data_IF_599226946668
#
_entry.id   IF_599226946668
#
_cell.length_a   1.000
_cell.length_b   1.000
_cell.length_c   1.000
_cell.angle_alpha   90.00
_cell.angle_beta   90.00
_cell.angle_gamma   90.00
#
_symmetry.space_group_name_H-M   'P 1'
#
loop_
_entity.id
_entity.type
_entity.pdbx_description
1 polymer ?
#
# COMPACT_ATOMS: atom_id res chain seq x y z
N UNK A 1 13.00 79.19 -21.49
CA UNK A 1 12.81 78.70 -20.69
C UNK A 1 12.14 77.24 -20.70
N UNK A 2 13.13 76.06 -20.79
CA UNK A 2 12.97 74.91 -20.72
C UNK A 2 13.20 74.19 -19.57
N UNK A 3 12.14 73.56 -19.37
CA UNK A 3 12.25 72.97 -18.02
C UNK A 3 12.32 70.84 -18.25
N UNK A 4 13.41 70.19 -18.63
CA UNK A 4 13.59 69.08 -18.74
C UNK A 4 12.73 67.84 -17.75
N UNK A 5 11.70 67.42 -17.94
CA UNK A 5 11.53 66.37 -16.53
C UNK A 5 12.14 65.11 -17.21
N UNK A 6 13.01 64.70 -15.99
CA UNK A 6 13.46 63.82 -16.07
C UNK A 6 13.15 62.40 -15.43
N UNK A 7 12.48 61.55 -16.26
CA UNK A 7 11.71 60.73 -15.62
C UNK A 7 12.53 58.96 -15.46
N UNK A 8 12.88 58.79 -14.07
CA UNK A 8 13.86 58.03 -13.60
C UNK A 8 12.51 56.49 -13.74
N UNK A 9 12.90 55.44 -14.46
CA UNK A 9 12.16 54.18 -14.65
C UNK A 9 12.93 53.53 -13.63
N UNK A 10 12.47 53.39 -12.14
CA UNK A 10 12.43 52.39 -11.58
C UNK A 10 12.43 50.67 -12.01
N UNK A 11 13.56 50.43 -12.34
CA UNK A 11 13.06 48.77 -12.59
C UNK A 11 12.97 47.95 -12.07
N UNK A 12 12.24 47.38 -11.53
CA UNK A 12 11.83 46.23 -10.21
C UNK A 12 12.16 44.75 -10.81
N UNK A 13 13.15 44.13 -10.33
CA UNK A 13 13.66 43.17 -10.76
C UNK A 13 13.15 42.01 -9.71
N UNK A 14 11.91 41.25 -10.61
CA UNK A 14 11.56 40.34 -9.96
C UNK A 14 12.57 39.44 -10.16
N UNK A 15 13.39 39.18 -8.59
CA UNK A 15 14.03 37.98 -8.71
C UNK A 15 13.21 36.31 -8.46
N UNK A 16 12.76 35.78 -9.90
CA UNK A 16 12.27 34.68 -10.07
C UNK A 16 13.44 33.82 -9.25
N UNK A 17 13.64 33.05 -8.01
CA UNK A 17 14.38 32.01 -7.27
C UNK A 17 13.98 31.08 -8.45
N UNK A 18 15.33 30.77 -8.94
CA UNK A 18 15.10 29.57 -9.85
C UNK A 18 14.72 28.50 -8.39
N UNK A 19 14.14 27.16 -9.19
CA UNK A 19 13.94 26.30 -8.20
C UNK A 19 14.69 25.14 -8.00
N UNK A 20 16.40 25.02 -8.62
CA UNK A 20 17.29 24.56 -8.10
C UNK A 20 17.63 25.19 -7.07
N UNK A 21 17.60 26.58 -6.23
CA UNK A 21 17.90 27.08 -5.31
C UNK A 21 17.52 26.48 -4.19
N UNK A 22 16.03 25.73 -4.51
CA UNK A 22 15.27 25.45 -3.46
C UNK A 22 15.69 24.08 -2.73
N UNK A 23 16.13 23.42 -3.42
CA UNK A 23 16.77 21.89 -3.04
C UNK A 23 18.35 22.07 -2.98
N UNK A 24 18.91 23.12 -2.93
CA UNK A 24 20.49 22.68 -2.17
C UNK A 24 20.60 23.36 -0.97
N UNK A 25 19.67 23.69 -0.08
CA UNK A 25 19.22 23.52 1.58
C UNK A 25 18.12 22.92 1.91
N UNK A 26 17.51 22.02 0.76
CA UNK A 26 16.59 20.89 1.54
C UNK A 26 17.21 19.64 1.85
N UNK A 27 16.82 18.82 3.23
CA UNK A 27 15.51 19.75 4.17
C UNK A 27 16.71 20.55 4.83
N UNK A 28 15.70 21.73 5.45
CA UNK A 28 16.65 22.82 6.14
C UNK A 28 15.75 22.46 8.01
N UNK A 29 14.50 22.00 8.15
CA UNK A 29 14.13 21.58 9.16
C UNK A 29 13.41 19.77 9.12
N UNK A 30 12.88 19.39 10.26
CA UNK A 30 11.91 18.08 10.37
C UNK A 30 11.36 17.85 9.29
N UNK A 31 11.26 16.84 8.41
CA UNK A 31 10.26 16.28 7.80
C UNK A 31 8.95 15.62 8.33
N UNK A 32 8.29 16.11 8.71
CA UNK A 32 7.23 14.80 8.80
C UNK A 32 6.39 13.44 7.91
N UNK A 33 6.62 12.59 8.17
CA UNK A 33 6.19 11.04 7.57
C UNK A 33 4.56 10.98 7.88
N UNK A 34 3.58 11.23 7.33
CA UNK A 34 1.74 10.60 7.67
C UNK A 34 2.56 9.33 7.46
N UNK A 35 1.68 8.72 8.64
CA UNK A 35 1.21 6.95 8.05
C UNK A 35 -0.45 6.91 8.65
N UNK A 36 -1.22 6.66 7.32
CA UNK A 36 -2.88 6.79 7.52
C UNK A 36 -3.31 5.88 8.12
N UNK A 37 -2.77 4.93 9.07
CA UNK A 37 -2.86 3.87 9.86
C UNK A 37 -2.19 3.74 11.35
N UNK A 38 -2.95 3.06 12.36
CA UNK A 38 -2.67 2.70 13.44
C UNK A 38 -1.02 2.35 13.55
N UNK A 39 -0.60 2.60 14.60
CA UNK A 39 1.02 2.07 14.95
C UNK A 39 1.44 0.38 15.14
N UNK A 40 2.41 0.18 14.48
CA UNK A 40 2.33 -1.28 14.43
C UNK A 40 1.85 -1.92 12.80
N UNK A 41 1.42 -1.47 12.35
CA UNK A 41 0.80 -1.75 11.15
C UNK A 41 2.00 -1.66 9.56
N UNK A 42 1.81 -2.34 8.67
CA UNK A 42 2.53 -2.85 7.34
C UNK A 42 3.22 -1.19 7.17
N UNK A 43 2.19 -0.47 7.13
CA UNK A 43 2.72 1.20 6.52
C UNK A 43 3.64 1.64 7.40
N UNK A 44 3.10 1.43 8.83
CA UNK A 44 3.51 2.53 9.74
C UNK A 44 5.52 1.34 10.39
N UNK A 45 5.15 0.14 10.16
CA UNK A 45 6.83 -0.20 10.08
C UNK A 45 7.31 0.21 8.78
N UNK A 46 6.69 -0.02 7.55
CA UNK A 46 7.55 0.42 6.39
C UNK A 46 8.29 1.67 6.49
N UNK A 47 7.59 3.23 7.38
CA UNK A 47 7.88 4.28 7.75
C UNK A 47 8.71 4.37 8.38
N UNK A 48 8.68 3.77 9.69
CA UNK A 48 9.73 4.08 10.52
C UNK A 48 11.09 2.88 10.43
N UNK A 49 10.89 2.12 9.66
CA UNK A 49 12.34 1.19 9.13
C UNK A 49 13.13 2.27 7.92
N UNK A 50 12.42 3.27 7.36
CA UNK A 50 13.67 4.26 6.55
C UNK A 50 13.91 5.24 7.66
N UNK A 51 13.07 5.80 8.29
CA UNK A 51 13.56 7.05 9.07
C UNK A 51 14.86 7.41 9.62
N UNK A 52 15.60 6.00 10.15
CA UNK A 52 17.15 6.25 10.77
C UNK A 52 18.11 6.98 9.74
N UNK A 53 17.92 5.88 8.37
CA UNK A 53 18.94 5.99 7.24
C UNK A 53 18.84 7.31 6.84
N UNK A 54 17.17 8.25 6.20
CA UNK A 54 17.09 9.18 5.99
C UNK A 54 17.82 10.65 7.04
N UNK A 55 17.04 10.23 8.07
CA UNK A 55 17.52 11.11 8.87
C UNK A 55 19.34 11.23 9.16
N UNK A 56 20.03 10.22 8.51
CA UNK A 56 21.18 10.24 8.45
C UNK A 56 21.98 10.71 6.96
N UNK A 57 21.41 10.18 5.76
CA UNK A 57 21.99 10.81 4.38
C UNK A 57 21.17 12.47 4.43
N UNK A 58 20.29 12.63 4.99
CA UNK A 58 19.48 14.34 4.48
C UNK A 58 20.04 15.36 5.84
N UNK A 59 20.27 14.77 6.90
CA UNK A 59 20.88 15.66 8.05
C UNK A 59 19.95 16.45 8.86
N UNK A 60 18.45 15.84 8.63
CA UNK A 60 17.41 16.45 9.49
C UNK A 60 16.23 15.06 10.00
N UNK A 61 15.63 15.34 11.23
CA UNK A 61 14.92 14.60 11.79
C UNK A 61 13.68 13.85 10.91
N UNK A 62 12.96 12.69 10.80
CA UNK A 62 11.62 12.52 10.29
C UNK A 62 10.76 12.13 11.31
N UNK A 63 9.97 12.58 11.33
CA UNK A 63 8.85 12.41 12.24
C UNK A 63 7.50 11.61 11.96
N UNK A 64 7.66 10.17 12.10
CA UNK A 64 6.56 9.78 11.77
C UNK A 64 5.23 9.59 12.88
N UNK A 65 3.98 10.65 12.32
CA UNK A 65 2.40 10.99 12.33
C UNK A 65 1.19 9.59 11.98
N UNK A 66 0.93 8.90 13.32
CA UNK A 66 0.23 8.64 12.48
C UNK A 66 -1.09 8.62 12.84
N UNK A 67 -1.96 9.18 11.43
CA UNK A 67 -3.06 10.03 11.25
C UNK A 67 -4.05 9.07 10.64
N UNK A 68 -4.82 7.60 11.53
CA UNK A 68 -5.90 6.79 10.91
C UNK A 68 -7.46 7.49 11.03
N UNK A 69 -7.81 6.43 10.29
CA UNK A 69 -9.51 6.34 9.64
C UNK A 69 -10.28 6.84 8.67
N UNK A 70 -11.37 6.21 8.49
CA UNK A 70 -11.72 5.95 7.13
C UNK A 70 -10.79 5.45 6.30
N UNK A 71 -10.56 4.35 6.75
CA UNK A 71 -9.86 3.38 5.70
C UNK A 71 -8.32 4.00 4.79
N UNK A 72 -7.53 4.51 5.65
CA UNK A 72 -6.51 5.97 5.17
C UNK A 72 -7.02 6.79 4.88
N UNK A 73 -8.41 7.54 4.51
CA UNK A 73 -8.75 8.69 3.63
C UNK A 73 -8.34 9.99 4.48
N UNK A 74 -8.26 10.04 5.98
CA UNK A 74 -8.22 11.51 7.06
C UNK A 74 -6.82 11.65 6.72
N UNK A 75 -6.22 10.55 6.84
CA UNK A 75 -4.17 11.08 6.61
C UNK A 75 -4.18 11.36 5.13
N UNK A 76 -4.68 10.84 4.08
CA UNK A 76 -4.39 11.02 2.79
C UNK A 76 -4.63 12.62 2.68
N UNK A 77 -6.06 12.58 2.96
CA UNK A 77 -6.56 14.24 2.47
C UNK A 77 -5.73 14.88 3.28
N UNK A 78 -5.14 14.84 4.71
CA UNK A 78 -4.47 16.06 5.31
C UNK A 78 -2.88 15.83 4.27
N UNK A 79 -2.46 14.77 3.50
CA UNK A 79 -0.65 15.09 2.72
C UNK A 79 -1.82 15.58 1.51
N UNK A 80 -2.93 15.75 1.24
CA UNK A 80 -3.26 16.32 -0.07
C UNK A 80 -3.33 17.83 0.10
N UNK A 81 -3.83 18.05 1.32
CA UNK A 81 -4.06 19.94 1.92
C UNK A 81 -2.56 20.45 2.18
N UNK A 82 -1.65 19.46 2.30
CA UNK A 82 -0.36 20.25 3.21
C UNK A 82 0.68 21.00 1.73
N UNK A 83 1.50 22.00 2.01
CA UNK A 83 2.12 22.65 1.37
C UNK A 83 2.89 21.91 0.85
N UNK A 84 2.97 22.18 -0.71
CA UNK A 84 3.91 20.95 -1.53
C UNK A 84 5.15 21.53 -1.59
N UNK A 85 6.21 21.93 -0.37
CA UNK A 85 7.63 22.03 -0.24
C UNK A 85 8.65 20.71 0.39
N UNK A 86 7.42 19.91 0.04
CA UNK A 86 8.74 18.30 0.44
C UNK A 86 8.39 18.27 2.32
N UNK A 87 8.00 19.14 3.18
CA UNK A 87 7.85 18.65 4.13
C UNK A 87 7.05 18.31 5.39
N UNK A 88 6.52 17.90 3.84
CA UNK A 88 5.04 16.66 4.62
C UNK A 88 5.06 15.77 3.10
N UNK A 89 5.21 14.25 3.89
CA UNK A 89 5.33 13.28 2.84
C UNK A 89 4.36 12.15 3.66
N UNK A 90 4.21 10.56 3.06
CA UNK A 90 3.46 10.07 3.58
C UNK A 90 3.73 8.69 2.79
N UNK A 91 3.47 7.69 4.34
CA UNK A 91 3.93 6.00 3.53
C UNK A 91 2.22 5.20 3.38
N UNK A 92 1.62 5.10 2.24
CA UNK A 92 0.65 4.90 2.12
C UNK A 92 0.51 3.95 1.68
N UNK A 93 -0.55 2.34 1.29
CA UNK A 93 -1.28 1.68 1.35
C UNK A 93 -1.45 1.24 -0.16
N UNK A 94 -1.49 0.35 -0.80
CA UNK A 94 -2.93 0.13 -1.64
C UNK A 94 -4.38 0.48 -2.01
N UNK A 95 -4.51 0.46 -0.45
CA UNK A 95 -5.68 1.10 -0.32
C UNK A 95 -6.08 2.44 -0.35
N UNK A 96 -5.20 3.22 0.23
CA UNK A 96 -5.04 4.67 0.22
C UNK A 96 -4.22 4.91 -1.55
N UNK A 97 -3.63 4.33 -2.62
CA UNK A 97 -3.18 5.01 -3.07
C UNK A 97 -4.02 4.19 -4.44
N UNK A 98 -5.14 3.18 -4.35
CA UNK A 98 -5.49 2.85 -5.54
C UNK A 98 -7.21 2.45 -5.50
N UNK A 99 -7.44 1.45 -4.07
CA UNK A 99 -8.56 0.74 -4.46
C UNK A 99 -9.60 1.98 -3.46
N UNK A 100 -9.41 3.20 -2.93
CA UNK A 100 -10.41 4.01 -1.95
C UNK A 100 -10.82 4.72 -3.46
N UNK A 101 -10.24 4.90 -4.55
CA UNK A 101 -11.03 5.64 -5.52
C UNK A 101 -12.00 4.95 -6.17
N UNK A 102 -11.99 3.95 -5.73
CA UNK A 102 -13.19 2.77 -6.30
C UNK A 102 -14.23 2.34 -5.64
N UNK A 103 -13.75 2.33 -4.35
CA UNK A 103 -14.45 1.89 -3.20
C UNK A 103 -15.27 3.15 -2.74
N UNK A 104 -14.98 4.42 -2.60
CA UNK A 104 -15.54 5.25 -1.63
C UNK A 104 -16.43 6.30 -2.66
N UNK A 105 -18.27 6.52 -3.08
CA UNK A 105 -18.41 7.51 -3.47
C UNK A 105 -18.12 8.61 -3.44
N UNK A 106 -17.79 9.43 -2.29
CA UNK A 106 -17.61 10.61 -1.77
C UNK A 106 -16.08 10.84 -1.15
N UNK A 107 -14.88 10.19 -1.95
CA UNK A 107 -13.71 10.28 -1.56
C UNK A 107 -13.17 11.36 -1.15
N UNK A 108 -12.63 12.15 -0.20
CA UNK A 108 -12.25 13.50 0.59
C UNK A 108 -10.80 13.93 -0.84
N UNK A 109 -10.14 12.65 -1.16
CA UNK A 109 -8.88 13.05 -1.88
C UNK A 109 -9.15 12.56 -3.70
N UNK A 110 -8.29 12.91 -3.90
CA UNK A 110 -8.04 12.23 -5.39
C UNK A 110 -6.63 11.37 -5.60
N UNK A 111 -6.60 10.10 -5.00
CA UNK A 111 -4.81 9.23 -5.25
C UNK A 111 -4.55 9.50 -6.53
N UNK A 112 -5.01 9.74 -7.67
CA UNK A 112 -4.79 9.81 -9.13
C UNK A 112 -4.03 11.32 -9.68
N UNK A 113 -4.54 12.21 -8.86
CA UNK A 113 -4.39 13.69 -8.80
C UNK A 113 -3.60 14.47 -7.92
N UNK A 114 -3.98 14.67 -6.57
CA UNK A 114 -3.29 15.09 -5.62
C UNK A 114 -1.71 15.07 -5.15
N UNK A 115 -1.34 14.01 -5.50
CA UNK A 115 0.20 12.96 -5.02
C UNK A 115 0.99 12.94 -6.53
N UNK A 116 2.08 13.31 -5.87
CA UNK A 116 3.48 12.88 -6.94
C UNK A 116 4.30 11.51 -6.07
N UNK A 117 4.43 10.77 -6.67
CA UNK A 117 4.39 9.25 -6.16
C UNK A 117 6.48 9.63 -5.84
N UNK A 118 6.98 8.89 -4.76
CA UNK A 118 7.95 8.58 -4.60
C UNK A 118 8.74 7.40 -5.54
N UNK A 119 8.30 6.33 -4.72
CA UNK A 119 8.54 4.90 -4.67
C UNK A 119 7.72 4.10 -4.54
N UNK A 120 7.44 3.03 -4.82
CA UNK A 120 7.39 1.94 -4.34
C UNK A 120 7.83 1.23 -3.27
N UNK A 121 7.74 1.26 -1.83
CA UNK A 121 8.76 1.21 -0.74
C UNK A 121 8.71 -0.87 -1.34
N UNK A 122 7.72 -1.23 -0.71
CA UNK A 122 7.44 -2.55 -0.57
C UNK A 122 6.44 -3.28 -0.94
N UNK A 123 6.62 -5.18 -1.35
CA UNK A 123 5.17 -5.35 -1.78
C UNK A 123 5.15 -6.82 -0.72
N UNK A 124 4.03 -7.38 -0.29
CA UNK A 124 3.93 -8.60 -0.13
C UNK A 124 2.67 -9.63 -0.50
N UNK A 125 2.95 -10.76 -0.77
CA UNK A 125 1.61 -11.53 -1.65
C UNK A 125 1.01 -11.91 -0.25
N UNK A 126 -0.31 -11.41 -0.81
CA UNK A 126 -1.28 -12.95 0.46
C UNK A 126 -1.17 -14.31 0.12
N UNK A 127 -1.61 -14.88 1.02
CA UNK A 127 -1.86 -16.59 1.25
C UNK A 127 -2.81 -16.79 1.07
N UNK A 128 -3.41 -17.48 0.68
CA UNK A 128 -4.89 -18.39 0.68
C UNK A 128 -5.22 -19.16 1.80
N UNK A 129 -5.11 -19.04 3.24
CA UNK A 129 -5.57 -19.75 4.14
C UNK A 129 -6.42 -20.74 4.74
N UNK A 130 -6.93 -21.70 4.78
CA UNK A 130 -7.77 -22.03 5.63
C UNK A 130 -8.06 -23.16 6.99
N UNK A 131 -8.71 -22.97 7.62
CA UNK A 131 -9.23 -23.77 8.88
C UNK A 131 -8.82 -25.00 9.28
N UNK A 132 -8.35 -25.52 10.19
CA UNK A 132 -7.67 -27.04 9.94
C UNK A 132 -8.84 -27.97 10.03
N UNK A 133 -10.15 -27.36 10.64
CA UNK A 133 -11.17 -28.17 10.26
C UNK A 133 -12.56 -28.09 9.18
N UNK A 134 -11.58 -27.35 7.70
CA UNK A 134 -12.17 -27.34 7.12
C UNK A 134 -11.57 -27.94 6.04
N UNK A 135 -12.97 -28.70 4.73
CA UNK A 135 -12.80 -30.14 4.01
C UNK A 135 -11.51 -29.89 3.27
N UNK A 136 -11.85 -28.64 2.58
CA UNK A 136 -10.23 -28.51 1.70
C UNK A 136 -8.85 -28.37 2.09
N UNK A 137 -8.43 -28.90 1.24
CA UNK A 137 -6.53 -28.76 1.25
C UNK A 137 -5.93 -28.04 0.45
N UNK A 138 -6.61 -28.13 -0.77
CA UNK A 138 -6.22 -27.30 -1.94
C UNK A 138 -7.00 -26.62 -2.76
N UNK A 139 -6.46 -25.71 -3.92
CA UNK A 139 -7.62 -24.21 -4.50
C UNK A 139 -8.80 -25.08 -4.85
N UNK A 140 -8.29 -26.20 -5.88
CA UNK A 140 -9.24 -27.25 -6.62
C UNK A 140 -10.51 -27.89 -5.63
N UNK A 141 -10.06 -28.21 -4.52
CA UNK A 141 -11.09 -28.70 -3.25
C UNK A 141 -11.98 -27.66 -2.64
N UNK A 142 -11.28 -26.04 -2.48
CA UNK A 142 -12.06 -25.37 -2.03
C UNK A 142 -12.91 -24.71 -3.14
N UNK A 143 -12.60 -24.69 -4.36
CA UNK A 143 -13.32 -24.28 -5.31
C UNK A 143 -14.94 -25.52 -5.69
N UNK A 144 -14.10 -26.57 -5.91
CA UNK A 144 -15.26 -27.58 -5.63
C UNK A 144 -16.30 -27.61 -4.73
N UNK A 145 -15.57 -27.46 -3.56
CA UNK A 145 -16.64 -27.20 -2.21
C UNK A 145 -17.66 -26.08 -2.42
N UNK A 146 -16.92 -24.76 -2.78
CA UNK A 146 -17.64 -23.35 -3.49
C UNK A 146 -18.75 -23.50 -3.92
N UNK A 147 -18.87 -24.56 -5.38
CA UNK A 147 -19.81 -24.47 -6.20
C UNK A 147 -20.62 -25.74 -5.79
N UNK A 148 -20.05 -26.52 -5.06
CA UNK A 148 -21.45 -27.63 -4.55
C UNK A 148 -22.31 -26.94 -3.35
N UNK A 149 -21.55 -26.47 -2.54
CA UNK A 149 -22.43 -25.62 -1.60
C UNK A 149 -22.36 -23.99 -1.29
N UNK A 150 -23.36 -23.14 -2.18
CA UNK A 150 -23.45 -22.15 -2.25
C UNK A 150 -23.22 -21.07 -1.30
N UNK A 151 -22.56 -20.20 -0.85
CA UNK A 151 -23.01 -19.21 0.37
C UNK A 151 -22.67 -19.70 1.62
N UNK A 152 -21.80 -21.31 1.52
CA UNK A 152 -21.68 -21.74 2.83
C UNK A 152 -19.79 -21.65 3.13
N UNK A 153 -19.25 -20.85 1.83
CA UNK A 153 -17.85 -20.77 2.48
C UNK A 153 -18.02 -19.06 3.22
N UNK A 154 -17.22 -18.92 4.34
CA UNK A 154 -17.07 -17.86 4.94
C UNK A 154 -15.04 -17.40 4.47
N UNK A 155 -15.46 -15.93 4.16
CA UNK A 155 -13.93 -15.67 3.84
C UNK A 155 -13.57 -13.84 4.87
N UNK A 156 -12.82 -14.42 5.74
CA UNK A 156 -12.23 -13.54 6.58
C UNK A 156 -11.47 -12.45 5.96
N UNK A 157 -11.47 -11.47 6.36
CA UNK A 157 -10.43 -10.21 5.66
C UNK A 157 -10.79 -8.99 6.87
N UNK A 158 -9.57 -8.50 6.87
CA UNK A 158 -8.97 -7.25 7.54
C UNK A 158 -9.83 -6.45 7.83
N UNK A 159 -10.94 -6.42 6.74
CA UNK A 159 -11.68 -5.17 6.79
C UNK A 159 -12.32 -4.75 5.21
N UNK A 160 -13.46 -4.29 5.12
CA UNK A 160 -13.89 -4.00 3.58
C UNK A 160 -12.28 -3.33 2.98
N UNK A 161 -12.40 -3.58 1.50
CA UNK A 161 -11.29 -3.18 0.77
C UNK A 161 -10.28 -3.16 0.85
N UNK A 162 -10.24 -3.98 2.08
CA UNK A 162 -8.62 -5.01 2.27
C UNK A 162 -7.73 -5.23 0.95
N UNK A 163 -6.33 -5.61 0.86
CA UNK A 163 -6.01 -6.58 -0.23
C UNK A 163 -6.51 -7.62 -0.19
N UNK A 164 -6.63 -8.26 1.23
CA UNK A 164 -7.15 -9.78 1.68
C UNK A 164 -8.62 -9.87 1.39
N UNK A 165 -9.50 -9.03 1.51
CA UNK A 165 -10.70 -8.44 0.97
C UNK A 165 -10.95 -8.61 -0.45
N UNK A 166 -10.29 -7.49 -1.14
CA UNK A 166 -10.63 -7.64 -2.62
C UNK A 166 -10.21 -8.94 -3.47
N UNK A 167 -8.69 -9.80 -2.59
CA UNK A 167 -8.75 -10.98 -3.50
C UNK A 167 -8.97 -12.11 -3.51
N UNK A 168 -9.63 -12.39 -1.84
CA UNK A 168 -11.28 -13.03 -1.69
C UNK A 168 -12.17 -12.70 -3.29
N UNK A 169 -12.93 -11.38 -3.12
CA UNK A 169 -13.32 -10.71 -4.42
C UNK A 169 -13.11 -11.47 -5.96
N UNK A 170 -11.76 -11.21 -5.88
CA UNK A 170 -11.68 -11.35 -7.33
C UNK A 170 -11.58 -13.00 -7.17
N UNK A 171 -11.13 -13.98 -6.47
CA UNK A 171 -10.84 -14.82 -6.55
C UNK A 171 -12.52 -16.01 -7.06
N UNK A 172 -13.33 -15.30 -5.67
CA UNK A 172 -14.74 -15.82 -6.58
C UNK A 172 -15.16 -15.31 -7.63
N UNK A 173 -14.95 -14.36 -8.21
CA UNK A 173 -14.89 -13.74 -9.91
C UNK A 173 -14.27 -14.86 -11.15
N UNK A 174 -13.11 -14.88 -10.51
CA UNK A 174 -12.46 -15.70 -11.45
C UNK A 174 -12.44 -17.48 -11.31
N UNK A 175 -13.19 -17.72 -10.23
CA UNK A 175 -13.80 -19.61 -10.25
C UNK A 175 -14.89 -19.29 -10.23
N UNK A 176 -15.69 -18.25 -10.46
CA UNK A 176 -17.55 -18.53 -10.59
C UNK A 176 -17.82 -19.36 -9.77
N UNK A 177 -16.94 -18.74 -8.35
CA UNK A 177 -18.09 -19.33 -6.81
C UNK A 177 -18.09 -18.29 -6.02
N UNK A 178 -18.57 -18.93 -5.20
CA UNK A 178 -19.85 -17.70 -4.05
C UNK A 178 -19.50 -18.27 -2.74
N UNK A 179 -19.37 -17.33 -2.05
CA UNK A 179 -19.21 -17.13 -0.71
C UNK A 179 -19.44 -15.86 0.22
N UNK A 180 -19.54 -15.81 1.65
CA UNK A 180 -19.52 -14.80 2.32
C UNK A 180 -18.62 -13.95 2.99
N UNK A 181 -18.90 -13.03 2.48
CA UNK A 181 -17.42 -11.81 3.17
C UNK A 181 -17.81 -11.43 4.58
N UNK A 182 -16.64 -11.64 5.76
CA UNK A 182 -16.98 -11.61 7.15
C UNK A 182 -15.78 -10.49 7.39
N UNK A 183 -15.68 -9.40 7.45
CA UNK A 183 -14.93 -8.10 7.56
C UNK A 183 -14.66 -8.32 9.29
N UNK A 184 -13.51 -8.03 9.74
CA UNK A 184 -13.34 -7.74 10.88
C UNK A 184 -12.17 -6.42 11.22
N UNK A 185 -12.10 -5.59 12.08
CA UNK A 185 -11.25 -4.52 12.83
C UNK A 185 -9.67 -4.78 12.87
N UNK A 186 -9.51 -5.95 11.55
CA UNK A 186 -7.93 -5.86 11.00
C UNK A 186 -7.59 -7.82 11.09
N UNK A 187 -5.95 -7.90 10.64
CA UNK A 187 -6.27 -9.05 10.28
C UNK A 187 -6.04 -9.91 11.57
N UNK A 188 -5.51 -9.98 12.80
CA UNK A 188 -5.18 -10.04 13.80
C UNK A 188 -6.67 -10.66 13.95
N UNK A 189 -7.72 -10.04 14.35
CA UNK A 189 -8.48 -11.09 14.94
C UNK A 189 -9.53 -12.37 13.68
N UNK A 190 -9.64 -11.85 12.17
CA UNK A 190 -9.24 -12.68 11.29
C UNK A 190 -9.01 -13.95 11.68
N UNK A 191 -7.39 -13.62 11.80
CA UNK A 191 -6.72 -14.67 11.70
C UNK A 191 -6.71 -15.90 12.78
N UNK A 192 -7.00 -14.98 14.01
CA UNK A 192 -7.81 -15.93 15.43
C UNK A 192 -9.48 -16.68 15.34
N UNK A 193 -10.00 -16.01 14.94
CA UNK A 193 -10.91 -16.71 14.54
C UNK A 193 -10.93 -18.04 12.80
N UNK A 194 -10.11 -17.79 12.20
CA UNK A 194 -9.37 -18.48 11.42
C UNK A 194 -8.95 -20.01 11.61
N UNK A 195 -8.77 -19.67 13.14
CA UNK A 195 -7.37 -20.56 13.68
C UNK A 195 -8.33 -21.42 14.71
N UNK A 196 -9.46 -20.91 15.28
CA UNK A 196 -10.92 -21.17 16.02
C UNK A 196 -11.39 -21.81 15.03
N UNK A 197 -11.63 -22.12 13.89
CA UNK A 197 -12.43 -22.55 13.02
C UNK A 197 -13.92 -21.73 12.97
N UNK A 198 -13.98 -21.09 13.44
CA UNK A 198 -14.73 -20.25 12.96
C UNK A 198 -15.32 -19.40 11.86
N UNK A 199 -14.95 -19.58 11.22
CA UNK A 199 -14.67 -18.79 9.79
C UNK A 199 -13.58 -19.88 8.88
N UNK A 200 -13.75 -19.88 7.55
CA UNK A 200 -13.67 -21.19 6.92
C UNK A 200 -12.14 -21.01 5.84
N UNK A 201 -12.27 -19.82 5.38
CA UNK A 201 -10.94 -19.43 4.46
C UNK A 201 -10.80 -18.14 4.45
N UNK A 202 -9.51 -17.40 4.85
CA UNK A 202 -9.20 -16.59 4.23
C UNK A 202 -7.92 -15.73 3.59
N UNK A 203 -7.82 -14.63 2.77
CA UNK A 203 -6.51 -14.42 1.88
C UNK A 203 -5.34 -13.70 3.15
N UNK A 204 -4.66 -14.21 3.71
CA UNK A 204 -3.22 -12.96 4.83
C UNK A 204 -2.16 -12.85 4.14
N UNK A 205 -1.81 -11.70 4.43
CA UNK A 205 0.01 -11.45 4.29
C UNK A 205 0.34 -12.73 4.89
N UNK A 206 1.75 -13.20 4.56
CA UNK A 206 2.13 -14.07 4.66
C UNK A 206 3.13 -14.04 5.53
N UNK A 207 3.38 -12.64 5.99
CA UNK A 207 4.56 -12.14 7.37
C UNK A 207 3.17 -12.44 8.25
N UNK A 208 2.01 -12.06 8.08
CA UNK A 208 1.45 -12.43 9.46
C UNK A 208 0.96 -14.04 9.87
N UNK A 209 0.91 -14.91 8.29
CA UNK A 209 0.28 -16.23 8.99
C UNK A 209 1.40 -17.26 8.89
N UNK A 210 2.60 -16.95 8.45
CA UNK A 210 3.52 -18.04 8.52
C UNK A 210 3.93 -18.82 9.57
N UNK A 211 4.08 -18.36 10.48
CA UNK A 211 4.36 -19.33 12.34
C UNK A 211 2.73 -19.60 12.12
N UNK A 212 1.78 -19.46 11.95
CA UNK A 212 0.74 -20.21 12.21
C UNK A 212 0.61 -21.81 11.12
N UNK A 213 1.18 -20.94 9.98
CA UNK A 213 1.16 -22.53 8.53
C UNK A 213 2.26 -23.47 9.11
N UNK A 214 3.44 -23.06 9.65
CA UNK A 214 4.77 -23.85 9.91
C UNK A 214 4.62 -24.39 10.96
N UNK A 215 3.45 -24.06 11.88
CA UNK A 215 2.81 -24.65 13.50
C UNK A 215 1.51 -25.29 13.10
N UNK A 216 0.96 -25.79 12.08
CA UNK A 216 -0.01 -26.62 11.75
C UNK A 216 -1.24 -26.52 12.30
N UNK A 217 -1.49 -24.57 12.82
CA UNK A 217 -2.76 -24.44 12.95
C UNK A 217 -3.69 -23.63 12.15
N UNK A 218 -2.76 -23.42 10.38
CA UNK A 218 -3.53 -23.13 9.48
C UNK A 218 -3.41 -24.26 8.30
N UNK A 219 -3.95 -24.56 7.27
CA UNK A 219 -3.72 -25.21 6.11
C UNK A 219 -3.08 -23.71 4.89
N UNK A 220 -2.46 -23.96 4.49
CA UNK A 220 -1.40 -22.84 3.40
C UNK A 220 -2.29 -23.78 1.85
N UNK A 221 -3.16 -22.68 0.93
CA UNK A 221 -3.52 -23.35 0.14
C UNK A 221 -2.78 -22.80 -1.66
N UNK A 222 -2.47 -21.64 -1.30
CA UNK A 222 -2.32 -20.59 -2.81
C UNK A 222 -1.64 -19.56 -1.85
N UNK A 223 -0.12 -18.95 -2.53
CA UNK A 223 0.41 -17.70 -2.63
C UNK A 223 -0.31 -16.78 -3.81
N UNK A 224 -0.70 -15.32 -3.55
CA UNK A 224 -1.46 -14.74 -4.53
C UNK A 224 0.05 -13.82 -5.54
N UNK A 225 1.15 -14.03 -5.31
CA UNK A 225 2.12 -13.80 -5.70
C UNK A 225 2.29 -14.47 -6.87
N UNK A 226 3.16 -13.64 -8.01
CA UNK A 226 3.44 -14.42 -8.99
C UNK A 226 4.73 -15.49 -9.24
N UNK A 227 5.17 -15.32 -8.08
CA UNK A 227 6.24 -16.81 -7.31
C UNK A 227 5.90 -17.34 -5.78
N UNK A 228 6.10 -18.11 -5.76
CA UNK A 228 6.03 -18.87 -4.24
C UNK A 228 6.87 -17.83 -3.38
N UNK A 229 6.27 -17.90 -2.11
CA UNK A 229 7.17 -17.26 -1.20
C UNK A 229 7.80 -17.66 -0.29
N UNK A 230 9.68 -17.11 -0.14
CA UNK A 230 10.29 -17.66 0.51
C UNK A 230 10.31 -18.44 1.35
N UNK A 231 9.37 -17.94 2.28
CA UNK A 231 9.10 -18.37 3.52
C UNK A 231 8.29 -19.88 3.68
N UNK A 232 7.52 -19.93 2.96
CA UNK A 232 6.15 -20.62 2.05
C UNK A 232 6.57 -21.48 0.70
N UNK A 233 7.93 -22.02 0.93
CA UNK A 233 8.32 -22.56 -0.63
C UNK A 233 7.83 -23.71 -1.59
N UNK A 234 7.06 -24.54 -0.05
CA UNK A 234 6.54 -25.47 -0.50
C UNK A 234 4.76 -25.29 -1.22
N UNK A 235 4.29 -24.43 -1.02
CA UNK A 235 3.19 -23.83 -1.11
C UNK A 235 2.95 -23.13 -2.83
N UNK A 236 1.94 -23.80 -3.56
CA UNK A 236 1.95 -22.90 -4.72
C UNK A 236 1.33 -21.96 -4.94
N UNK A 237 1.72 -20.95 -6.35
CA UNK A 237 0.93 -19.87 -6.63
C UNK A 237 -0.53 -20.15 -7.36
N UNK A 238 -1.18 -19.42 -7.23
CA UNK A 238 -2.77 -19.59 -7.49
C UNK A 238 -2.53 -19.92 -8.87
N UNK A 239 -1.64 -19.29 -9.73
CA UNK A 239 -1.36 -20.13 -11.45
C UNK A 239 -0.99 -21.12 -11.25
N UNK A 240 0.37 -20.99 -10.41
CA UNK A 240 0.21 -23.07 -10.42
C UNK A 240 -0.80 -23.98 -9.73
N UNK A 241 -1.46 -23.37 -9.35
CA UNK A 241 -2.63 -23.88 -8.80
C UNK A 241 -4.17 -23.82 -10.02
N UNK A 242 -4.09 -23.55 -10.88
CA UNK A 242 -4.61 -23.56 -12.06
C UNK A 242 -5.20 -21.92 -12.47
N UNK A 243 -5.42 -20.74 -11.28
CA UNK A 243 -6.01 -20.01 -11.17
C UNK A 243 -5.14 -18.77 -11.72
N UNK A 244 -5.61 -18.85 -12.74
CA UNK A 244 -4.68 -17.31 -13.95
C UNK A 244 -5.60 -15.92 -13.32
N UNK A 245 -4.68 -14.88 -13.94
CA UNK A 245 -5.16 -13.50 -13.36
C UNK A 245 -5.35 -13.14 -12.25
N UNK A 246 -4.30 -13.49 -11.06
CA UNK A 246 -4.88 -13.33 -9.92
C UNK A 246 -3.86 -13.27 -9.19
N UNK A 247 -2.00 -12.33 -9.86
CA UNK A 247 -1.18 -11.96 -8.66
C UNK A 247 -1.57 -10.68 -8.22
N UNK A 248 -2.13 -10.43 -6.90
CA UNK A 248 -2.32 -9.55 -6.20
C UNK A 248 -1.12 -9.70 -5.11
N UNK A 249 -0.37 -8.37 -4.59
CA UNK A 249 0.31 -8.08 -3.79
C UNK A 249 -0.15 -6.67 -2.93
N UNK A 250 -0.07 -6.85 -1.59
CA UNK A 250 -0.47 -5.89 -0.58
C UNK A 250 0.83 -5.56 -0.69
N UNK A 251 0.76 -3.91 -1.03
CA UNK A 251 1.88 -2.94 -1.07
C UNK A 251 2.09 -1.33 -0.21
N UNK A 252 3.26 -1.11 -0.41
CA UNK A 252 3.13 0.34 0.54
C UNK A 252 4.17 1.31 -0.27
N UNK A 253 3.82 2.60 -0.59
CA UNK A 253 4.56 3.24 -1.30
C UNK A 253 4.44 4.65 -0.30
N UNK A 254 5.60 5.85 -0.96
CA UNK A 254 5.85 6.88 -0.27
C UNK A 254 5.51 7.89 -1.15
N UNK A 255 4.86 8.99 -1.30
CA UNK A 255 3.92 10.21 -2.17
C UNK A 255 4.25 11.71 -1.36
N UNK A 256 4.26 12.29 -1.91
CA UNK A 256 4.18 13.70 -1.38
C UNK A 256 3.46 14.30 -1.93
N UNK A 257 2.98 16.06 -1.56
CA UNK A 257 1.68 16.72 -2.32
C UNK A 257 2.12 16.79 -4.01
N UNK A 258 0.95 16.55 -5.06
CA UNK A 258 1.11 17.17 -5.79
C UNK A 258 1.57 18.79 -5.91
N UNK A 259 2.23 19.26 -7.07
CA UNK A 259 3.23 20.47 -7.19
C UNK A 259 4.43 20.26 -6.48
N UNK A 260 4.87 19.47 -5.33
CA UNK A 260 6.69 19.55 -5.01
C UNK A 260 7.45 20.02 -5.98
N UNK A 261 8.10 20.78 -6.12
CA UNK A 261 9.38 21.28 -6.51
C UNK A 261 9.94 19.65 -7.26
N UNK A 262 10.20 19.07 -8.61
CA UNK A 262 10.95 18.24 -9.09
C UNK A 262 11.99 18.28 -8.07
N UNK A 263 13.11 18.63 -8.10
CA UNK A 263 14.46 18.76 -7.42
C UNK A 263 14.25 18.12 -5.76
N UNK A 264 12.97 18.67 -4.92
CA UNK A 264 12.96 17.80 -3.44
C UNK A 264 11.97 16.75 -3.44
N UNK A 265 11.69 16.39 -5.24
CA UNK A 265 11.08 14.87 -5.20
C UNK A 265 12.09 14.36 -5.82
N UNK A 266 13.35 14.51 -6.81
CA UNK A 266 13.83 13.69 -6.70
C UNK A 266 15.45 12.80 -5.63
N UNK A 267 15.12 14.33 -4.96
CA UNK A 267 15.93 14.20 -3.80
C UNK A 267 15.30 13.08 -2.53
N UNK A 268 14.50 13.55 -2.24
CA UNK A 268 13.26 12.06 -1.61
C UNK A 268 13.35 11.17 -1.83
N UNK A 269 12.95 10.86 -3.44
CA UNK A 269 12.96 9.33 -4.18
C UNK A 269 14.65 8.67 -3.60
N UNK A 270 15.51 9.33 -4.36
CA UNK A 270 16.48 8.67 -4.09
C UNK A 270 16.92 8.37 -3.26
N UNK A 271 16.70 9.23 -1.85
CA UNK A 271 17.09 8.50 -0.32
C UNK A 271 16.22 7.88 0.42
N UNK A 272 15.09 7.60 0.00
CA UNK A 272 13.93 6.61 0.05
C UNK A 272 14.79 5.60 -0.61
N UNK A 273 15.22 5.24 -1.62
CA UNK A 273 15.44 4.03 -2.28
C UNK A 273 16.42 3.51 -1.55
N UNK A 274 17.57 4.36 -1.40
CA UNK A 274 18.81 4.41 -1.35
C UNK A 274 19.05 3.77 0.51
N UNK A 275 18.23 4.29 1.41
CA UNK A 275 17.41 3.64 2.71
C UNK A 275 17.03 2.44 2.57
N UNK A 276 15.74 1.77 1.81
CA UNK A 276 15.25 0.62 1.44
C UNK A 276 15.89 -0.22 1.41
N UNK A 277 17.15 0.23 0.61
CA UNK A 277 18.29 -0.89 -0.04
C UNK A 277 19.76 -1.08 0.61
N UNK A 278 19.33 -0.17 2.00
CA UNK A 278 20.49 -0.37 2.95
C UNK A 278 19.97 -1.78 3.71
N UNK A 279 21.75 -2.45 4.07
CA UNK A 279 21.35 -4.12 4.54
C UNK A 279 20.25 -3.98 5.46
N UNK A 280 20.66 -3.19 6.51
CA UNK A 280 19.82 -3.43 7.90
C UNK A 280 18.58 -3.11 7.64
N UNK A 281 17.99 -2.27 6.95
CA UNK A 281 16.59 -1.95 6.56
C UNK A 281 16.17 -2.98 6.13
N UNK A 282 16.73 -3.42 4.47
CA UNK A 282 16.30 -4.45 4.03
C UNK A 282 16.01 -5.73 4.58
N UNK A 283 17.01 -6.10 5.38
CA UNK A 283 16.48 -7.38 5.88
C UNK A 283 15.82 -7.49 7.05
N UNK A 284 15.31 -6.00 8.03
CA UNK A 284 14.45 -5.95 8.73
C UNK A 284 13.14 -6.19 8.09
N UNK A 285 12.72 -5.78 6.70
CA UNK A 285 11.73 -5.63 6.19
C UNK A 285 11.66 -7.30 5.35
N UNK A 286 12.61 -7.64 5.23
CA UNK A 286 12.31 -8.97 4.82
C UNK A 286 12.16 -10.34 5.90
N UNK A 287 12.85 -10.14 6.85
CA UNK A 287 12.34 -10.74 8.45
C UNK A 287 10.83 -10.93 8.60
N UNK A 288 9.94 -9.49 7.78
CA UNK A 288 8.70 -9.60 8.14
C UNK A 288 7.95 -9.91 6.97
N UNK A 289 8.45 -10.56 6.06
CA UNK A 289 7.66 -10.96 5.13
C UNK A 289 7.85 -10.13 3.66
N UNK A 290 8.10 -8.81 4.18
CA UNK A 290 7.95 -7.84 2.99
C UNK A 290 9.15 -8.29 1.58
N UNK A 291 8.57 -8.09 0.65
CA UNK A 291 9.73 -7.64 -1.02
C UNK A 291 9.99 -6.35 -0.69
N UNK A 292 11.19 -5.56 -0.56
CA UNK A 292 11.67 -4.63 -0.97
C UNK A 292 11.87 -4.26 -2.68
N UNK A 293 11.09 -3.56 -2.90
CA UNK A 293 10.92 -2.85 -4.66
C UNK A 293 11.48 -1.76 -4.57
N UNK A 294 11.66 -0.96 -3.87
CA UNK A 294 12.67 0.88 -4.38
C UNK A 294 12.35 0.89 -5.74
N UNK A 295 11.47 1.17 -6.19
CA UNK A 295 11.58 1.49 -7.83
C UNK A 295 11.71 3.17 -7.92
N UNK A 296 11.72 3.67 -9.15
CA UNK A 296 11.78 4.72 -9.62
C UNK A 296 10.20 5.74 -9.03
N UNK A 297 10.03 6.64 -9.32
CA UNK A 297 9.21 7.88 -9.43
C UNK A 297 8.10 7.22 -10.78
N UNK A 298 9.05 7.53 -11.49
CA UNK A 298 8.21 6.92 -12.63
C UNK A 298 7.19 5.66 -12.85
N UNK A 299 8.21 4.61 -12.49
CA UNK A 299 7.71 3.41 -12.53
C UNK A 299 6.49 3.23 -11.47
N UNK A 300 6.75 3.54 -10.26
CA UNK A 300 5.51 3.50 -9.15
C UNK A 300 3.80 4.47 -9.91
N UNK A 301 4.67 5.42 -10.44
CA UNK A 301 3.21 6.25 -10.87
C UNK A 301 2.73 5.34 -11.96
N UNK A 302 3.15 4.72 -12.96
CA UNK A 302 2.57 3.82 -14.15
C UNK A 302 1.95 2.71 -13.09
N UNK A 303 2.72 1.83 -12.18
CA UNK A 303 2.26 0.58 -11.46
C UNK A 303 0.61 1.52 -10.61
N UNK A 304 0.52 2.70 -9.84
CA UNK A 304 -0.18 3.22 -9.34
C UNK A 304 -1.73 3.29 -10.16
N UNK A 305 -1.22 3.56 -11.65
CA UNK A 305 -2.76 4.44 -12.74
C UNK A 305 -3.39 2.42 -12.91
N UNK A 306 -2.03 1.72 -13.34
CA UNK A 306 -2.65 0.28 -13.35
C UNK A 306 -3.09 -0.72 -12.09
N UNK A 307 -2.80 -0.22 -11.25
CA UNK A 307 -3.47 -0.28 -10.14
C UNK A 307 -5.22 0.10 -9.60
N UNK A 308 -4.98 1.10 -9.91
CA UNK A 308 -6.39 2.02 -10.08
C UNK A 308 -7.39 1.30 -10.84
N UNK A 309 -7.09 1.37 -12.02
CA UNK A 309 -7.78 0.63 -13.55
C UNK A 309 -8.47 -0.80 -13.11
N UNK A 310 -7.67 -1.53 -12.72
CA UNK A 310 -7.66 -2.71 -12.02
C UNK A 310 -8.73 -2.98 -10.97
N UNK A 311 -8.22 -2.20 -10.15
CA UNK A 311 -9.17 -2.31 -8.95
C UNK A 311 -10.67 -1.56 -9.00
N UNK A 312 -10.85 -0.62 -9.66
CA UNK A 312 -12.12 -0.08 -10.52
C UNK A 312 -12.93 -1.19 -10.50
N UNK A 313 -12.09 -1.98 -11.73
CA UNK A 313 -12.88 -3.21 -12.41
C UNK A 313 -13.07 -3.75 -11.23
N UNK A 314 -12.24 -4.36 -10.43
CA UNK A 314 -13.11 -5.44 -9.36
C UNK A 314 -14.06 -5.16 -8.76
N UNK A 315 -13.91 -4.08 -8.35
CA UNK A 315 -14.91 -3.77 -7.17
C UNK A 315 -16.10 -2.91 -8.16
N UNK A 316 -16.29 -2.59 -8.97
CA UNK A 316 -17.69 -2.10 -10.19
C UNK A 316 -18.40 -3.77 -10.24
N UNK A 317 -17.38 -4.64 -10.76
CA UNK A 317 -18.17 -6.21 -10.93
C UNK A 317 -18.77 -6.62 -9.78
N UNK A 318 -18.10 -6.83 -8.82
CA UNK A 318 -18.75 -7.20 -7.56
C UNK A 318 -19.36 -5.86 -6.97
N UNK A 319 -20.13 -5.18 -7.41
CA UNK A 319 -21.11 -4.01 -6.90
C UNK A 319 -20.70 -3.38 -5.52
N UNK A 320 -18.92 -3.33 -5.17
CA UNK A 320 -18.80 -2.82 -3.94
C UNK A 320 -18.76 -1.61 -3.44
N UNK A 321 -19.25 -0.89 -2.36
CA UNK A 321 -19.35 0.71 -2.25
C UNK A 321 -19.52 0.60 -0.36
N UNK A 322 -18.56 1.61 -0.49
CA UNK A 322 -18.72 2.21 0.96
C UNK A 322 -19.26 4.18 0.49
N UNK A 323 -20.25 4.40 1.84
CA UNK A 323 -20.67 5.84 1.72
C UNK A 323 -19.68 6.70 1.81
#
# INVERSE_FOLDING_TARGET
>A
MNKLISAVLAAGAVVLGSPAALAAGYPEKPVTMIVPFVPGGSSDITGRSVTPALAKMLGQTFVVENKPGANSAIGAQALARSTPDGYTMMVGSIGTFAINEALYKNLSYNPSKDFTYLTQAVRNPNVLVAATSFPASTVAELVDYAKKNPNRVSYASSGTGSSDHLSAVLFRQRTQSTGVDVPYKGGGAAIADLIGGQVNVSFQNVGAVQNHIKAGKLKALAITGDTRATDLPDVPTLAEAGINDMVVYSWQGFAVPKGTPQPVVDKLAEALRTALREPQTHKTLQGLGFEVVANTPQQFAEFQQAEVKRWKDVIQKANIQLE
#
